data_IF_969426846741
#
_entry.id   IF_969426846741
#
_cell.length_a   1.000
_cell.length_b   1.000
_cell.length_c   1.000
_cell.angle_alpha   90.00
_cell.angle_beta   90.00
_cell.angle_gamma   90.00
#
_symmetry.space_group_name_H-M   'P 1'
#
loop_
_entity.id
_entity.type
_entity.pdbx_description
1 polymer ?
#
# COMPACT_ATOMS: atom_id res chain seq x y z
N UNK A 1 -2.40 28.87 12.23
CA UNK A 1 -4.12 28.34 11.75
C UNK A 1 -4.18 27.93 10.67
N UNK A 2 -4.27 26.11 10.67
CA UNK A 2 -4.09 25.91 9.52
C UNK A 2 -5.26 25.01 8.94
N UNK A 3 -5.43 25.31 7.68
CA UNK A 3 -6.87 25.09 6.75
C UNK A 3 -7.02 23.67 6.30
N UNK A 4 -7.14 22.70 7.29
CA UNK A 4 -7.87 21.27 6.53
C UNK A 4 -9.32 20.84 5.89
N UNK A 5 -9.07 20.47 5.10
CA UNK A 5 -10.22 20.25 3.82
C UNK A 5 -10.29 17.92 4.26
N UNK A 6 -10.86 17.63 4.67
CA UNK A 6 -11.02 16.39 5.06
C UNK A 6 -12.52 15.87 4.18
N UNK A 7 -12.21 14.64 3.40
CA UNK A 7 -13.45 14.19 2.80
C UNK A 7 -13.89 13.10 3.78
N UNK A 8 -15.67 13.61 3.69
CA UNK A 8 -16.58 13.12 4.08
C UNK A 8 -17.79 12.61 3.21
N UNK A 9 -18.12 11.31 3.93
CA UNK A 9 -18.77 10.39 3.51
C UNK A 9 -19.51 9.80 4.66
N UNK A 10 -20.63 9.37 4.80
CA UNK A 10 -22.00 8.50 5.76
C UNK A 10 -22.50 7.91 4.68
N UNK A 11 -22.46 6.35 3.90
CA UNK A 11 -23.62 5.88 3.43
C UNK A 11 -24.93 6.01 3.72
N UNK A 12 -25.21 5.73 5.02
CA UNK A 12 -26.20 5.42 5.55
C UNK A 12 -27.00 6.78 5.49
N UNK A 13 -26.17 8.27 5.54
CA UNK A 13 -27.07 9.81 5.68
C UNK A 13 -26.62 10.23 4.33
N UNK A 14 -25.56 10.39 3.81
CA UNK A 14 -25.38 11.30 2.72
C UNK A 14 -25.23 10.94 1.52
N UNK A 15 -26.10 11.79 0.39
CA UNK A 15 -26.68 11.53 -0.82
C UNK A 15 -24.78 11.23 -1.71
N UNK A 16 -23.96 12.12 -1.20
CA UNK A 16 -22.56 12.08 -2.02
C UNK A 16 -21.52 12.73 -0.85
N UNK A 17 -20.41 12.45 -1.26
CA UNK A 17 -19.78 12.71 -0.85
C UNK A 17 -19.28 14.29 -0.96
N UNK A 18 -18.47 14.81 0.52
CA UNK A 18 -18.46 16.21 0.78
C UNK A 18 -17.01 16.21 1.26
N UNK A 19 -16.21 17.85 0.98
CA UNK A 19 -14.88 17.92 1.85
C UNK A 19 -15.32 19.41 2.63
N UNK A 20 -15.45 18.76 3.95
CA UNK A 20 -15.33 19.41 4.75
C UNK A 20 -14.34 20.16 5.73
N UNK A 21 -14.10 21.56 6.00
CA UNK A 21 -12.97 22.42 5.90
C UNK A 21 -13.02 22.33 7.77
N UNK A 22 -12.00 22.53 8.37
CA UNK A 22 -11.58 22.49 9.91
C UNK A 22 -10.40 23.56 9.80
N UNK A 23 -10.55 24.71 10.77
CA UNK A 23 -9.37 25.19 11.35
C UNK A 23 -8.58 24.66 12.45
N UNK A 24 -7.62 24.40 11.93
CA UNK A 24 -6.78 23.60 13.59
C UNK A 24 -5.50 24.30 13.97
N UNK A 25 -5.51 24.80 14.74
CA UNK A 25 -4.54 25.64 16.14
C UNK A 25 -3.33 24.49 15.82
N UNK A 26 -2.14 24.56 15.36
CA UNK A 26 -1.60 23.87 15.63
C UNK A 26 -0.10 24.43 16.83
N UNK A 27 0.16 25.43 17.01
CA UNK A 27 0.71 26.26 18.14
C UNK A 27 1.94 26.21 17.47
N UNK A 28 2.84 26.11 16.04
CA UNK A 28 3.38 26.25 15.85
C UNK A 28 4.41 24.82 15.82
N UNK A 29 3.74 24.07 16.17
CA UNK A 29 4.90 22.67 16.22
C UNK A 29 4.52 21.82 14.74
N UNK A 30 5.43 21.39 14.17
CA UNK A 30 5.31 20.23 13.28
C UNK A 30 4.88 18.86 13.77
N UNK A 31 3.85 18.78 13.82
CA UNK A 31 3.09 17.29 14.12
C UNK A 31 2.95 16.28 12.99
N UNK A 32 2.82 14.83 13.09
CA UNK A 32 2.13 14.75 12.30
C UNK A 32 0.67 14.91 11.53
N UNK A 33 0.28 14.30 10.50
CA UNK A 33 -1.20 14.51 9.40
C UNK A 33 -1.65 13.38 10.31
N UNK A 34 -1.66 12.38 11.04
CA UNK A 34 -2.18 11.70 12.39
C UNK A 34 -2.66 12.47 13.57
N UNK A 35 -1.78 13.10 14.11
CA UNK A 35 -1.70 14.11 15.09
C UNK A 35 -3.17 15.14 14.76
N UNK A 36 -2.93 15.69 13.61
CA UNK A 36 -4.59 16.96 13.04
C UNK A 36 -5.92 16.18 13.46
N UNK A 37 -5.84 14.88 12.43
CA UNK A 37 -6.90 14.29 12.49
C UNK A 37 -7.60 13.75 13.85
N UNK A 38 -6.73 13.59 14.61
CA UNK A 38 -7.10 12.98 16.67
C UNK A 38 -7.19 14.70 16.84
N UNK A 39 -6.66 15.71 16.11
CA UNK A 39 -7.16 16.56 17.32
C UNK A 39 -8.57 17.12 16.69
N UNK A 40 -8.83 17.05 14.91
CA UNK A 40 -9.90 17.65 14.40
C UNK A 40 -11.18 16.67 15.30
N UNK A 41 -10.93 15.50 15.66
CA UNK A 41 -12.01 14.38 16.26
C UNK A 41 -11.92 14.32 17.70
N UNK A 42 -11.43 14.81 18.32
CA UNK A 42 -11.25 15.48 19.65
C UNK A 42 -11.87 16.71 19.77
N UNK A 43 -11.57 17.45 18.81
CA UNK A 43 -12.13 19.16 19.09
C UNK A 43 -13.43 19.81 18.40
N UNK A 44 -13.37 19.42 16.81
CA UNK A 44 -14.19 19.78 16.12
C UNK A 44 -15.42 18.90 16.00
N UNK A 45 -15.01 17.72 15.43
CA UNK A 45 -15.82 16.89 15.04
C UNK A 45 -15.75 15.62 15.32
N UNK A 46 -16.41 14.56 16.44
CA UNK A 46 -16.15 13.42 16.91
C UNK A 46 -16.76 12.18 15.82
N UNK A 47 -17.18 12.73 14.90
CA UNK A 47 -17.98 11.81 13.88
C UNK A 47 -16.46 11.42 12.64
N UNK A 48 -15.76 12.15 12.68
CA UNK A 48 -14.13 11.75 11.56
C UNK A 48 -14.24 10.40 11.84
N UNK A 49 -14.27 9.91 10.57
CA UNK A 49 -13.50 7.85 10.38
C UNK A 49 -12.19 8.03 10.16
N UNK A 50 -11.47 7.46 10.66
CA UNK A 50 -10.22 6.99 10.18
C UNK A 50 -9.49 5.63 10.70
N UNK A 51 -8.80 5.01 10.01
CA UNK A 51 -7.93 3.69 10.39
C UNK A 51 -7.01 4.30 10.87
N UNK A 52 -6.35 3.37 12.42
CA UNK A 52 -4.70 4.10 13.32
C UNK A 52 -4.58 2.73 14.47
N UNK A 53 -2.89 2.89 14.41
CA UNK A 53 -2.54 1.23 15.22
C UNK A 53 -1.79 2.00 15.62
N UNK A 54 -0.16 1.56 15.01
CA UNK A 54 1.14 1.72 15.33
C UNK A 54 1.68 2.93 15.86
N UNK A 55 0.99 3.91 15.16
CA UNK A 55 1.65 5.38 14.92
C UNK A 55 2.73 5.65 14.33
N UNK A 56 3.41 4.67 13.70
CA UNK A 56 5.13 4.25 13.65
C UNK A 56 5.63 4.08 12.73
N UNK A 57 4.41 3.84 11.61
CA UNK A 57 4.44 3.46 10.30
C UNK A 57 5.04 2.33 10.24
N UNK A 58 4.95 1.02 11.23
CA UNK A 58 4.78 -0.31 10.59
C UNK A 58 3.62 -1.13 10.09
N UNK A 59 2.35 -0.50 11.02
CA UNK A 59 1.38 -1.29 10.19
C UNK A 59 0.16 -0.98 9.09
N UNK A 60 0.37 0.36 8.74
CA UNK A 60 0.24 0.49 7.30
C UNK A 60 -1.10 1.30 7.16
N UNK A 61 -2.11 0.70 8.43
CA UNK A 61 -3.69 1.08 8.49
C UNK A 61 -3.91 2.28 8.02
N UNK A 62 -2.93 3.33 8.40
CA UNK A 62 -3.30 4.87 8.32
C UNK A 62 -2.77 5.44 6.97
N UNK A 63 -3.42 4.58 5.90
CA UNK A 63 -2.73 5.06 4.38
C UNK A 63 -3.77 5.92 3.65
N UNK A 64 -3.42 7.13 3.34
CA UNK A 64 -4.03 8.05 3.23
C UNK A 64 -3.99 8.78 1.74
N UNK A 65 -4.86 9.40 1.42
CA UNK A 65 -4.06 10.55 -0.02
C UNK A 65 -4.13 12.01 0.89
N UNK A 66 -2.63 12.49 0.94
CA UNK A 66 -2.50 13.41 1.46
C UNK A 66 -1.96 14.53 0.46
N UNK A 67 -2.84 15.36 0.57
CA UNK A 67 -2.27 16.88 -0.72
C UNK A 67 -2.00 16.21 -2.15
N UNK A 68 -3.10 15.19 -2.49
CA UNK A 68 -2.77 14.29 -4.02
C UNK A 68 -1.82 12.80 -4.02
N UNK A 69 -1.24 13.01 -3.06
CA UNK A 69 0.14 12.07 -2.49
C UNK A 69 -0.39 10.94 -1.63
N UNK A 70 -0.29 9.49 -2.02
CA UNK A 70 -0.71 8.38 -0.92
C UNK A 70 0.03 8.89 -0.14
N UNK A 71 0.20 7.95 0.92
CA UNK A 71 1.17 7.98 2.75
C UNK A 71 0.45 8.06 3.67
N UNK A 72 1.36 7.28 4.40
CA UNK A 72 0.75 7.11 6.06
C UNK A 72 0.80 8.14 6.66
N UNK A 73 -0.58 8.92 7.52
CA UNK A 73 -0.36 9.59 8.13
C UNK A 73 0.30 9.81 9.76
N UNK A 74 0.21 9.13 10.11
CA UNK A 74 1.31 8.61 11.03
C UNK A 74 2.81 9.18 11.13
N UNK A 75 3.21 9.13 10.02
CA UNK A 75 4.84 9.26 9.50
C UNK A 75 4.63 10.63 8.33
N UNK A 76 4.19 11.35 7.99
CA UNK A 76 3.70 12.35 7.36
C UNK A 76 3.91 14.10 7.92
N UNK A 77 4.96 14.69 8.34
CA UNK A 77 5.05 15.61 8.78
C UNK A 77 4.24 16.84 8.04
N UNK A 78 3.39 17.53 8.95
CA UNK A 78 3.27 19.26 8.15
C UNK A 78 3.77 19.68 7.42
N UNK A 79 4.97 19.57 8.01
CA UNK A 79 6.24 20.34 7.13
C UNK A 79 6.31 19.82 5.94
N UNK A 80 6.19 18.87 5.34
CA UNK A 80 6.34 18.01 4.37
C UNK A 80 5.02 17.70 3.57
N UNK A 81 3.69 18.56 4.13
CA UNK A 81 2.95 17.95 3.46
C UNK A 81 2.01 18.91 3.02
N UNK A 82 1.94 20.18 3.65
CA UNK A 82 1.04 21.34 3.93
C UNK A 82 1.90 22.04 3.24
N UNK A 83 0.71 23.03 1.42
CA UNK A 83 0.90 23.33 0.98
C UNK A 83 0.12 25.34 1.29
N UNK A 84 0.77 26.30 1.08
CA UNK A 84 0.35 27.36 1.38
C UNK A 84 -0.43 27.43 2.66
N UNK A 85 -0.41 26.87 3.56
CA UNK A 85 -1.71 26.51 4.77
C UNK A 85 -2.35 25.58 4.65
N UNK A 86 -2.64 24.74 3.70
CA UNK A 86 -3.46 24.13 3.85
C UNK A 86 -3.02 22.61 3.23
N UNK A 87 -3.91 21.58 4.23
CA UNK A 87 -3.69 20.36 4.29
C UNK A 87 -5.20 19.41 3.33
N UNK A 88 -5.16 18.97 2.71
CA UNK A 88 -6.55 18.05 2.27
C UNK A 88 -5.82 16.72 2.55
N UNK A 89 -7.32 16.29 3.20
CA UNK A 89 -7.17 14.46 3.25
C UNK A 89 -8.11 13.87 2.56
N UNK A 90 -7.70 13.04 1.94
CA UNK A 90 -8.65 11.39 1.07
C UNK A 90 -8.48 10.56 1.59
N UNK A 91 -9.51 10.18 1.23
CA UNK A 91 -9.07 7.75 1.04
C UNK A 91 -8.57 7.48 0.51
N UNK A 92 -7.57 6.52 0.25
CA UNK A 92 -7.07 6.08 -0.68
C UNK A 92 -8.16 6.25 -2.35
N UNK A 93 -7.43 6.29 -3.06
CA UNK A 93 -8.26 5.95 -4.52
C UNK A 93 -8.21 4.42 -5.27
N UNK A 94 -9.59 4.51 -5.84
CA UNK A 94 -9.59 3.29 -7.06
C UNK A 94 -9.99 2.22 -5.83
N UNK A 95 -10.46 2.37 -4.54
CA UNK A 95 -11.21 1.09 -3.46
C UNK A 95 -12.29 2.33 -3.15
N UNK A 96 -13.47 0.94 -2.76
CA UNK A 96 -14.81 2.08 -2.46
C UNK A 96 -14.89 2.15 -0.98
N UNK A 97 -15.25 3.80 -0.61
CA UNK A 97 -15.26 3.95 0.13
C UNK A 97 -16.35 3.42 1.61
N UNK A 98 -15.62 2.94 2.59
CA UNK A 98 -17.06 2.76 3.45
C UNK A 98 -17.22 3.70 4.46
N UNK A 99 -16.45 4.28 4.80
CA UNK A 99 -17.34 5.89 5.28
C UNK A 99 -16.09 6.75 5.49
N UNK A 100 -15.94 8.13 5.07
CA UNK A 100 -14.93 8.74 5.21
C UNK A 100 -13.86 8.71 4.32
N UNK A 101 -12.85 8.73 5.43
CA UNK A 101 -11.47 8.20 5.08
C UNK A 101 -11.00 6.29 4.81
N UNK A 102 -12.11 6.28 5.57
CA UNK A 102 -11.73 4.14 5.65
C UNK A 102 -12.25 3.75 4.04
N UNK A 103 -11.58 3.24 3.64
CA UNK A 103 -11.88 2.11 2.30
C UNK A 103 -11.95 0.63 2.73
N UNK A 104 -12.42 0.17 1.56
CA UNK A 104 -12.49 -1.21 1.87
C UNK A 104 -11.32 -2.04 0.83
N UNK A 105 -10.82 -2.75 1.83
CA UNK A 105 -9.72 -3.48 1.64
C UNK A 105 -9.69 -4.80 0.74
N UNK A 106 -11.08 -5.34 0.44
CA UNK A 106 -11.13 -6.78 0.47
C UNK A 106 -10.89 -7.05 -0.72
N UNK A 107 -10.42 -6.11 -2.11
CA UNK A 107 -10.23 -5.89 -3.20
C UNK A 107 -8.48 -6.56 -3.69
N UNK A 108 -8.35 -5.45 -2.76
CA UNK A 108 -7.07 -5.54 -2.35
C UNK A 108 -6.16 -6.82 -1.97
N UNK A 109 -6.39 -7.21 -0.97
CA UNK A 109 -6.23 -8.81 -0.22
C UNK A 109 -6.77 -9.68 -1.03
N UNK A 110 -7.85 -9.59 -1.78
CA UNK A 110 -7.93 -10.61 -2.68
C UNK A 110 -7.10 -10.92 -4.11
N UNK A 111 -6.33 -9.54 -4.62
CA UNK A 111 -5.21 -9.76 -5.53
C UNK A 111 -3.92 -10.27 -4.71
N UNK A 112 -3.71 -10.11 -3.26
CA UNK A 112 -2.88 -10.59 -2.58
C UNK A 112 -2.76 -12.22 -2.48
N UNK A 113 -4.01 -12.43 -2.09
CA UNK A 113 -3.83 -14.04 -1.80
C UNK A 113 -3.85 -15.21 -3.24
N UNK A 114 -3.85 -14.37 -4.39
CA UNK A 114 -3.81 -14.96 -5.62
C UNK A 114 -2.34 -15.39 -5.46
N UNK A 115 -1.13 -14.52 -5.33
CA UNK A 115 0.27 -14.91 -5.46
C UNK A 115 0.41 -15.60 -4.24
N UNK A 116 -0.70 -16.31 -3.20
CA UNK A 116 -0.04 -17.64 -2.32
C UNK A 116 0.68 -17.25 -1.88
N UNK A 117 0.80 -15.87 -0.50
CA UNK A 117 1.92 -15.52 -0.32
C UNK A 117 2.40 -16.15 1.31
N UNK A 118 2.35 -17.60 1.41
CA UNK A 118 2.85 -17.92 2.26
C UNK A 118 4.47 -19.03 1.54
N UNK A 119 5.62 -19.81 2.27
CA UNK A 119 6.40 -20.40 1.45
C UNK A 119 5.72 -21.80 0.92
N UNK A 120 6.63 -22.47 -0.46
CA UNK A 120 5.91 -23.21 -0.17
C UNK A 120 7.31 -24.44 -0.75
N UNK A 121 7.05 -25.72 0.63
CA UNK A 121 8.16 -26.33 0.29
C UNK A 121 7.57 -27.29 0.44
N UNK A 122 7.75 -29.00 -0.32
CA UNK A 122 7.02 -29.92 -0.30
C UNK A 122 8.39 -30.93 0.30
N UNK A 123 9.42 -30.80 0.94
CA UNK A 123 10.45 -31.27 1.34
C UNK A 123 9.95 -31.80 2.52
N UNK A 124 10.54 -33.11 3.67
CA UNK A 124 9.92 -33.08 4.95
C UNK A 124 10.87 -31.92 5.26
N UNK A 125 9.85 -31.24 6.76
CA UNK A 125 10.49 -30.47 7.42
C UNK A 125 11.75 -31.14 8.33
N UNK A 126 12.87 -30.41 8.48
CA UNK A 126 13.98 -30.50 9.19
C UNK A 126 13.89 -30.22 10.34
N UNK A 127 15.30 -31.26 11.07
CA UNK A 127 15.11 -31.15 12.62
C UNK A 127 15.02 -29.71 13.47
N UNK A 128 15.91 -28.84 13.15
CA UNK A 128 15.24 -27.24 13.40
C UNK A 128 14.82 -26.54 12.65
N UNK A 129 15.35 -25.85 11.38
CA UNK A 129 14.68 -25.35 10.63
C UNK A 129 15.40 -25.70 8.93
N UNK A 130 15.38 -24.40 8.13
CA UNK A 130 15.38 -24.44 6.92
C UNK A 130 16.53 -23.17 7.04
N UNK A 131 17.83 -23.61 6.50
CA UNK A 131 18.89 -22.73 6.63
C UNK A 131 18.76 -21.72 5.24
N UNK A 132 19.23 -20.57 5.36
CA UNK A 132 19.43 -19.87 4.10
C UNK A 132 20.81 -19.14 4.60
N UNK A 133 21.84 -19.18 3.37
CA UNK A 133 22.75 -18.31 3.06
C UNK A 133 22.68 -17.05 3.28
N UNK A 134 23.50 -16.38 4.28
CA UNK A 134 23.89 -14.83 3.96
C UNK A 134 23.46 -13.80 2.86
N UNK A 135 23.99 -14.77 1.70
CA UNK A 135 23.81 -14.34 0.64
C UNK A 135 22.24 -14.39 -0.22
N UNK A 136 21.74 -15.30 0.25
CA UNK A 136 20.10 -15.33 -0.15
C UNK A 136 19.58 -14.98 0.19
N UNK A 137 19.54 -14.58 1.82
CA UNK A 137 18.77 -13.89 2.80
C UNK A 137 18.75 -12.80 1.95
N UNK A 138 19.90 -11.84 1.86
CA UNK A 138 20.24 -10.48 1.51
C UNK A 138 19.29 -10.45 -0.37
N UNK A 139 19.15 -11.08 -0.85
CA UNK A 139 18.07 -11.44 -1.89
C UNK A 139 16.49 -10.76 -1.59
N UNK A 140 15.93 -11.08 -0.38
CA UNK A 140 14.96 -10.61 0.15
C UNK A 140 14.56 -9.33 0.84
N UNK A 141 15.93 -8.41 0.81
CA UNK A 141 15.85 -7.20 1.22
C UNK A 141 15.21 -6.14 0.60
N UNK A 142 14.42 -5.43 0.72
CA UNK A 142 13.51 -4.47 0.00
C UNK A 142 12.05 -5.52 -0.47
N UNK A 143 12.00 -6.22 -0.10
CA UNK A 143 10.43 -7.10 -0.45
C UNK A 143 10.16 -7.71 0.81
N UNK A 144 10.43 -8.04 1.66
CA UNK A 144 9.68 -8.49 2.52
C UNK A 144 9.34 -7.58 3.85
N UNK A 145 9.83 -6.17 4.10
CA UNK A 145 9.80 -5.12 4.81
C UNK A 145 8.16 -4.54 4.18
N UNK A 146 7.37 -5.11 3.13
CA UNK A 146 6.19 -4.30 2.74
C UNK A 146 4.90 -4.61 3.82
N UNK A 147 4.39 -3.22 4.36
CA UNK A 147 3.44 -3.39 5.22
C UNK A 147 1.89 -3.18 4.91
N UNK A 148 2.09 -3.85 3.70
CA UNK A 148 0.42 -4.19 2.86
C UNK A 148 -0.54 -3.12 3.03
N UNK A 149 0.43 -1.44 2.79
CA UNK A 149 -0.85 -0.43 2.99
C UNK A 149 -1.08 0.06 2.13
N UNK A 150 -1.01 -0.60 0.65
CA UNK A 150 -1.85 -0.54 -0.21
C UNK A 150 -1.70 1.09 -0.94
N UNK A 151 -0.54 2.24 -0.36
CA UNK A 151 -0.27 3.11 -0.66
C UNK A 151 0.03 3.17 -2.56
N UNK A 152 1.17 1.97 -3.00
CA UNK A 152 1.61 1.76 -3.85
C UNK A 152 0.46 1.13 -4.81
N UNK A 153 -0.75 0.43 -4.90
CA UNK A 153 -1.55 -0.22 -5.33
C UNK A 153 -2.90 0.44 -6.02
N UNK A 154 -2.77 1.82 -4.66
CA UNK A 154 -3.59 2.71 -4.90
C UNK A 154 -3.39 3.99 -5.67
N UNK A 155 -2.27 3.92 -6.06
CA UNK A 155 -1.36 5.66 -6.58
C UNK A 155 -1.51 4.75 -8.37
N UNK A 156 -1.59 3.63 -8.65
CA UNK A 156 -1.26 2.88 -9.98
C UNK A 156 -2.46 2.92 -10.85
N UNK A 157 -2.38 3.69 -12.20
CA UNK A 157 -3.61 3.88 -13.05
C UNK A 157 -4.09 2.08 -13.67
N UNK A 158 -2.73 1.61 -13.57
CA UNK A 158 -3.33 -0.13 -14.42
C UNK A 158 -4.14 -0.40 -13.36
N UNK A 159 -3.82 -0.55 -11.75
CA UNK A 159 -4.47 -0.75 -10.89
C UNK A 159 -5.99 -0.02 -10.71
N UNK A 160 -6.63 1.04 -11.33
CA UNK A 160 -7.60 1.81 -10.85
C UNK A 160 -8.35 1.01 -11.97
N UNK A 161 -7.56 0.79 -13.37
CA UNK A 161 -8.32 0.32 -14.57
C UNK A 161 -9.19 -1.78 -14.63
N UNK A 162 -7.95 -2.14 -13.94
CA UNK A 162 -8.53 -3.31 -13.64
C UNK A 162 -8.31 -4.06 -12.25
N UNK A 163 -8.76 -3.50 -11.45
CA UNK A 163 -8.50 -3.84 -9.65
C UNK A 163 -9.13 -5.21 -9.64
N UNK A 164 -10.21 -5.69 -10.02
CA UNK A 164 -10.13 -7.47 -10.20
C UNK A 164 -9.43 -8.35 -10.97
N UNK A 165 -8.49 -7.44 -11.66
CA UNK A 165 -7.43 -8.15 -12.74
C UNK A 165 -6.31 -8.16 -12.36
N UNK A 166 -5.89 -7.00 -12.05
CA UNK A 166 -4.41 -6.42 -11.78
C UNK A 166 -3.97 -7.33 -10.98
N UNK A 167 -3.09 -7.78 -10.50
CA UNK A 167 -2.50 -8.15 -9.19
C UNK A 167 -2.03 -6.97 -8.31
N UNK A 168 -1.18 -6.03 -9.27
CA UNK A 168 -0.94 -4.81 -8.45
C UNK A 168 0.78 -4.99 -8.19
N UNK A 169 1.16 -3.66 -7.48
CA UNK A 169 2.45 -3.23 -7.34
C UNK A 169 2.80 -3.90 -5.84
N UNK A 170 2.05 -4.14 -5.06
CA UNK A 170 2.36 -4.78 -3.60
C UNK A 170 1.99 -6.37 -3.69
N UNK A 171 1.02 -6.75 -4.69
CA UNK A 171 0.72 -8.21 -4.58
C UNK A 171 2.40 -8.52 -5.55
N UNK A 172 2.79 -8.31 -6.45
CA UNK A 172 3.85 -8.68 -7.60
C UNK A 172 5.14 -8.03 -7.15
N UNK A 173 5.29 -7.16 -5.69
CA UNK A 173 6.26 -7.46 -5.01
C UNK A 173 6.32 -8.28 -3.88
N UNK A 174 5.44 -9.42 -3.56
CA UNK A 174 5.10 -10.03 -2.57
C UNK A 174 5.57 -11.30 -3.22
N UNK A 175 4.61 -11.58 -4.78
CA UNK A 175 5.01 -12.60 -5.39
C UNK A 175 6.64 -12.88 -5.90
N UNK A 176 7.16 -11.84 -6.08
CA UNK A 176 8.90 -11.88 -6.25
C UNK A 176 9.66 -12.04 -4.68
N UNK A 177 9.02 -11.89 -3.88
CA UNK A 177 9.55 -12.27 -2.50
C UNK A 177 9.41 -13.73 -2.33
N UNK A 178 8.81 -14.50 -2.96
CA UNK A 178 8.43 -15.82 -2.25
C UNK A 178 9.58 -16.56 -3.94
N UNK A 179 9.30 -16.16 -4.86
CA UNK A 179 10.15 -16.22 -6.16
C UNK A 179 11.75 -16.09 -6.26
N UNK A 180 12.00 -15.47 -5.27
CA UNK A 180 13.74 -14.89 -4.88
C UNK A 180 14.50 -15.95 -3.70
N UNK A 181 13.23 -16.43 -2.58
CA UNK A 181 13.42 -16.89 -1.65
C UNK A 181 13.77 -18.42 -1.84
N UNK A 182 15.52 -18.82 -1.62
CA UNK A 182 16.07 -20.15 -1.67
C UNK A 182 15.53 -20.74 -1.05
N UNK A 183 14.31 -21.15 -0.50
CA UNK A 183 13.60 -22.09 0.48
C UNK A 183 12.55 -22.38 -0.35
N UNK A 184 11.82 -21.60 -1.19
CA UNK A 184 10.63 -22.06 -1.61
C UNK A 184 10.94 -22.89 -3.35
N UNK A 185 9.83 -23.58 -3.16
CA UNK A 185 10.48 -24.76 -4.01
C UNK A 185 8.91 -24.55 -5.08
N UNK A 186 8.17 -23.63 -5.07
CA UNK A 186 7.22 -23.59 -6.22
C UNK A 186 7.53 -22.65 -7.24
N UNK A 187 8.84 -22.62 -7.85
CA UNK A 187 8.81 -21.01 -9.08
C UNK A 187 8.02 -21.23 -10.13
N UNK A 188 7.69 -22.78 -10.60
CA UNK A 188 7.44 -22.64 -12.04
C UNK A 188 5.26 -22.61 -11.92
N UNK A 189 4.77 -22.86 -10.61
CA UNK A 189 3.92 -22.74 -10.53
C UNK A 189 3.18 -21.42 -10.71
N UNK A 190 4.44 -20.56 -9.05
CA UNK A 190 4.06 -18.96 -9.19
C UNK A 190 3.91 -18.25 -10.36
N UNK A 191 4.92 -18.90 -11.09
CA UNK A 191 5.42 -18.12 -12.60
C UNK A 191 4.23 -18.14 -13.20
N UNK A 192 3.18 -19.39 -13.45
CA UNK A 192 2.67 -19.63 -14.21
C UNK A 192 1.07 -19.07 -14.03
N UNK A 193 0.70 -19.27 -12.57
CA UNK A 193 -0.03 -18.10 -12.06
C UNK A 193 -0.18 -16.53 -13.08
N UNK A 194 1.20 -16.01 -12.94
CA UNK A 194 1.50 -14.77 -13.40
C UNK A 194 1.73 -14.35 -14.60
N UNK A 195 1.95 -15.10 -15.48
CA UNK A 195 2.02 -15.39 -17.02
C UNK A 195 0.66 -15.17 -17.29
N UNK A 196 0.02 -13.64 -17.21
CA UNK A 196 -1.23 -13.46 -18.31
C UNK A 196 -1.16 -11.63 -18.37
N UNK A 197 -1.90 -11.74 -19.31
CA UNK A 197 -1.85 -9.99 -19.80
C UNK A 197 -2.28 -9.03 -18.78
N UNK A 198 -3.26 -9.59 -17.48
CA UNK A 198 -3.29 -8.49 -16.60
C UNK A 198 -2.84 -8.58 -15.36
N UNK A 199 -1.61 -9.80 -15.43
CA UNK A 199 -0.69 -9.76 -14.35
C UNK A 199 0.14 -9.15 -14.23
N UNK A 200 1.57 -9.72 -14.42
CA UNK A 200 2.48 -8.46 -14.64
C UNK A 200 2.84 -8.04 -16.05
N UNK A 201 1.81 -8.40 -16.88
CA UNK A 201 2.04 -7.40 -18.34
C UNK A 201 1.21 -6.10 -18.35
N UNK A 202 0.57 -6.21 -17.08
CA UNK A 202 -0.20 -5.08 -17.24
C UNK A 202 0.52 -3.85 -16.26
N UNK A 203 1.37 -3.95 -15.59
CA UNK A 203 2.57 -2.63 -15.40
C UNK A 203 2.73 -2.09 -16.54
N UNK A 204 2.83 -0.75 -16.64
CA UNK A 204 3.39 0.21 -17.60
C UNK A 204 4.71 0.91 -17.42
N UNK A 205 5.45 0.53 -15.94
CA UNK A 205 6.61 1.13 -15.26
C UNK A 205 6.43 3.01 -15.16
N UNK A 206 4.87 3.09 -14.69
CA UNK A 206 4.80 4.73 -14.40
C UNK A 206 5.83 4.56 -12.90
N UNK A 207 6.03 3.90 -12.37
CA UNK A 207 6.56 4.03 -10.94
C UNK A 207 5.96 5.22 -9.68
N UNK A 208 4.79 5.35 -9.93
CA UNK A 208 4.06 6.36 -8.68
C UNK A 208 3.97 4.96 -7.82
N UNK A 209 4.05 3.66 -7.82
CA UNK A 209 4.07 3.21 -6.81
C UNK A 209 5.35 2.38 -5.86
N UNK A 210 6.28 3.71 -6.85
CA UNK A 210 8.31 3.51 -5.94
C UNK A 210 8.00 4.76 -5.30
N UNK A 211 7.64 5.89 -5.95
CA UNK A 211 7.51 7.53 -4.97
C UNK A 211 6.51 7.42 -3.97
N UNK A 212 5.42 6.36 -3.55
CA UNK A 212 4.81 7.08 -2.53
C UNK A 212 4.54 5.72 -1.52
N UNK A 213 6.00 4.87 -1.64
CA UNK A 213 5.65 3.48 -0.70
C UNK A 213 6.32 4.53 0.59
N UNK A 214 6.24 3.99 1.46
CA UNK A 214 6.68 4.53 2.98
C UNK A 214 7.45 3.65 3.65
N UNK A 215 8.19 2.90 2.82
CA UNK A 215 8.84 1.75 3.50
C UNK A 215 9.90 2.16 2.29
N UNK A 216 10.47 2.97 1.41
CA UNK A 216 10.81 2.88 0.22
C UNK A 216 11.68 2.02 -0.39
N UNK A 217 10.39 0.97 -0.97
CA UNK A 217 10.63 -0.25 -1.48
C UNK A 217 10.65 -0.12 -2.94
N UNK A 218 10.74 -0.64 -3.82
CA UNK A 218 10.98 -0.78 -5.55
C UNK A 218 10.01 -1.54 -6.07
N UNK A 219 8.65 -1.61 -5.97
CA UNK A 219 8.03 -2.91 -6.96
C UNK A 219 8.11 -2.49 -8.02
N UNK A 220 8.20 -1.52 -9.08
CA UNK A 220 9.06 -1.50 -10.15
C UNK A 220 10.00 -2.94 -10.42
N UNK A 221 11.00 -2.56 -9.45
CA UNK A 221 12.46 -3.28 -9.79
C UNK A 221 11.94 -5.29 -10.11
N UNK A 222 10.96 -5.49 -8.60
CA UNK A 222 10.70 -6.40 -8.54
C UNK A 222 9.85 -7.45 -9.75
N UNK A 223 9.10 -6.36 -10.44
CA UNK A 223 7.94 -6.29 -11.77
C UNK A 223 8.97 -6.76 -12.70
N UNK A 224 10.26 -6.20 -12.79
CA UNK A 224 11.21 -6.09 -13.76
C UNK A 224 11.35 -7.48 -13.39
N UNK A 225 12.36 -7.93 -12.55
CA UNK A 225 12.87 -9.33 -12.00
C UNK A 225 11.90 -10.97 -12.52
N UNK A 226 10.50 -10.20 -12.42
CA UNK A 226 9.48 -11.07 -12.49
C UNK A 226 9.30 -11.50 -14.26
N UNK A 227 9.40 -10.21 -15.00
CA UNK A 227 9.58 -10.55 -16.43
C UNK A 227 10.29 -11.42 -16.80
N UNK A 228 11.50 -11.14 -16.57
CA UNK A 228 12.98 -11.76 -16.97
C UNK A 228 12.76 -12.94 -16.58
N UNK A 229 12.34 -13.37 -15.41
CA UNK A 229 12.29 -15.08 -14.96
C UNK A 229 11.12 -15.65 -15.97
N UNK A 230 9.93 -14.80 -16.58
CA UNK A 230 8.75 -15.42 -17.77
C UNK A 230 9.72 -15.50 -18.92
N UNK A 231 10.30 -14.42 -19.13
CA UNK A 231 10.86 -14.46 -20.72
C UNK A 231 11.79 -15.52 -20.75
N UNK A 232 12.64 -15.51 -19.81
CA UNK A 232 13.71 -16.98 -20.10
C UNK A 232 13.08 -18.19 -19.45
N UNK A 233 12.00 -18.88 -19.11
CA UNK A 233 11.06 -19.77 -19.14
C UNK A 233 10.33 -19.98 -20.35
N UNK A 234 10.12 -19.26 -21.20
CA UNK A 234 10.30 -19.12 -22.68
C UNK A 234 10.69 -19.17 -23.33
N UNK A 235 11.64 -19.13 -23.53
CA UNK A 235 13.37 -19.57 -24.43
C UNK A 235 13.54 -21.27 -24.03
#
# INVERSE_FOLDING_TARGET
MLQVSVYRFNPETDAAPKMQEYQVETGGKDLMVLDVLEMIKAEHDATVTYRRSCREGVCGSDGLNINGKNGLACITPLSDAVKNDKLVIRPLPGLPVVRDLVVDMSLFYAQYEKIEPYLQNNTPAPAIERLQSPKDRAKLDGLYECILCACCSTSCPSFWWNPDRFVGPAGLLQAYRFLADSRDQATDERLAKLDDPFSVFRCHGIQNCVNVCPKGLNPTRAIGHIRNMLLNRAA
#
